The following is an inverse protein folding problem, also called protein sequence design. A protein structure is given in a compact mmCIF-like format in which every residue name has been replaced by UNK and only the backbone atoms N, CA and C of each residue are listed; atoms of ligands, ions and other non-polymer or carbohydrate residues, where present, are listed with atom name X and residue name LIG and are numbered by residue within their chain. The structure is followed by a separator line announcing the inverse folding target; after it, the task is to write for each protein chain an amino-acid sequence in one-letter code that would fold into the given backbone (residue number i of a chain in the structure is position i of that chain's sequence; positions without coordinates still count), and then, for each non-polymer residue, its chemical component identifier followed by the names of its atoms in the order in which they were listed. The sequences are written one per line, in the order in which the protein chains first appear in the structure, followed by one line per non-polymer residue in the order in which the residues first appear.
data_IF_368739756836
#
_entry.id   IF_368739756836
#
_cell.length_a   1.000
_cell.length_b   1.000
_cell.length_c   1.000
_cell.angle_alpha   90.00
_cell.angle_beta   90.00
_cell.angle_gamma   90.00
#
_symmetry.space_group_name_H-M   'P 1'
#
loop_
_entity.id
_entity.type
_entity.pdbx_description
1 polymer ?
#
# COMPACT_ATOMS: atom_id res chain seq x y z
N UNK A 1 3.81 -1.20 -27.35
CA UNK A 1 2.83 -2.50 -27.51
C UNK A 1 3.07 -3.42 -27.66
N UNK A 2 2.63 -3.58 -29.33
CA UNK A 2 2.92 -4.84 -30.30
C UNK A 2 3.97 -5.27 -29.95
N UNK A 3 5.55 -4.56 -30.07
CA UNK A 3 6.43 -5.49 -29.66
C UNK A 3 6.78 -6.22 -28.66
N UNK A 4 6.22 -5.60 -27.58
CA UNK A 4 5.72 -6.64 -25.74
C UNK A 4 5.31 -7.84 -26.17
N UNK A 5 4.13 -7.71 -26.97
CA UNK A 5 3.54 -8.75 -27.12
C UNK A 5 4.11 -10.10 -27.76
N UNK A 6 4.71 -9.44 -28.87
CA UNK A 6 5.37 -10.17 -29.75
C UNK A 6 6.85 -10.85 -29.18
N UNK A 7 7.09 -10.30 -28.15
CA UNK A 7 8.17 -11.09 -27.16
C UNK A 7 7.94 -12.24 -26.51
N UNK A 8 6.59 -12.06 -26.25
CA UNK A 8 6.08 -13.60 -25.57
C UNK A 8 6.29 -13.90 -24.24
N UNK A 9 7.26 -12.86 -23.46
CA UNK A 9 7.69 -12.91 -22.22
C UNK A 9 6.36 -12.69 -21.34
N UNK A 10 5.97 -14.06 -20.37
CA UNK A 10 4.85 -13.81 -19.76
C UNK A 10 5.45 -14.10 -18.29
N UNK A 11 5.25 -13.47 -17.30
CA UNK A 11 5.19 -13.37 -15.68
C UNK A 11 4.12 -14.11 -15.29
N UNK A 12 4.11 -14.94 -14.20
CA UNK A 12 3.24 -14.91 -13.29
C UNK A 12 3.40 -14.75 -12.07
N UNK A 13 2.53 -13.89 -11.60
CA UNK A 13 2.48 -13.09 -10.59
C UNK A 13 1.61 -13.28 -9.67
N UNK A 14 1.69 -13.06 -8.36
CA UNK A 14 0.90 -13.33 -7.25
C UNK A 14 -0.39 -12.35 -7.35
N UNK A 15 -1.90 -12.45 -6.53
CA UNK A 15 -2.55 -11.80 -6.15
C UNK A 15 -2.97 -12.09 -5.19
N UNK A 16 -3.70 -10.18 -4.27
CA UNK A 16 -4.39 -11.04 -3.34
C UNK A 16 -5.74 -10.99 -2.91
N UNK A 17 -6.44 -11.76 -1.93
CA UNK A 17 -8.29 -11.69 -1.62
C UNK A 17 -8.08 -10.91 -0.52
N UNK A 18 -8.78 -9.81 -0.53
CA UNK A 18 -9.74 -8.95 0.71
C UNK A 18 -11.13 -9.43 0.89
N UNK A 19 -11.31 -10.28 1.88
CA UNK A 19 -12.97 -10.22 1.91
C UNK A 19 -13.60 -10.85 1.15
N UNK A 20 -12.98 -11.34 -0.09
CA UNK A 20 -13.39 -11.95 -1.31
C UNK A 20 -13.55 -11.27 -2.38
N UNK A 21 -13.07 -9.75 -2.41
CA UNK A 21 -12.27 -8.98 -3.23
C UNK A 21 -10.92 -9.36 -3.30
N UNK A 22 -10.42 -9.20 -4.98
CA UNK A 22 -8.78 -9.48 -5.46
C UNK A 22 -8.71 -8.10 -5.12
N UNK A 23 -7.19 -8.06 -4.85
CA UNK A 23 -6.62 -6.99 -5.41
C UNK A 23 -4.95 -7.34 -5.55
N UNK A 24 -4.07 -5.90 -6.62
CA UNK A 24 -3.41 -6.68 -7.16
C UNK A 24 -1.48 -5.57 -6.44
N UNK A 25 -2.40 -5.00 -5.58
CA UNK A 25 -1.13 -4.01 -5.35
C UNK A 25 -1.12 -3.88 -3.49
N UNK A 26 -1.85 -3.29 -3.62
CA UNK A 26 -2.21 -3.23 -2.02
C UNK A 26 -3.35 -3.53 -1.40
N UNK A 27 -3.94 -3.39 -0.18
CA UNK A 27 -5.41 -3.42 0.05
C UNK A 27 -4.89 -2.54 2.25
N UNK A 28 -5.93 -2.23 2.28
CA UNK A 28 -5.80 -1.68 3.84
C UNK A 28 -6.98 -1.09 4.66
N UNK A 29 -6.42 -1.01 5.78
CA UNK A 29 -8.00 -0.46 6.53
C UNK A 29 -6.59 0.98 7.29
N UNK A 30 -7.91 1.75 7.69
CA UNK A 30 -7.31 2.85 8.83
C UNK A 30 -7.30 3.98 7.80
N UNK A 31 -6.31 5.03 8.27
CA UNK A 31 -5.99 6.24 7.41
C UNK A 31 -6.23 6.25 6.13
N UNK A 32 -4.90 4.94 5.59
CA UNK A 32 -4.90 4.96 3.70
C UNK A 32 -6.54 4.60 3.11
N UNK A 33 -7.67 3.72 4.00
CA UNK A 33 -8.65 3.62 3.32
C UNK A 33 -9.23 5.15 3.55
N UNK A 34 -9.17 5.91 4.61
CA UNK A 34 -9.83 7.51 4.45
C UNK A 34 -9.15 7.85 3.83
N UNK A 35 -8.50 8.12 3.39
CA UNK A 35 -7.44 9.02 2.23
C UNK A 35 -8.29 8.29 0.88
N UNK A 36 -8.66 7.29 0.90
CA UNK A 36 -9.21 6.44 -0.55
C UNK A 36 -10.18 7.30 -0.71
N UNK A 37 -11.42 7.34 0.47
CA UNK A 37 -12.50 7.42 0.49
C UNK A 37 -12.62 9.12 0.25
N UNK A 38 -11.81 9.34 0.62
CA UNK A 38 -11.97 11.18 0.50
C UNK A 38 -11.61 11.72 -1.25
N UNK A 39 -10.66 10.77 -1.96
CA UNK A 39 -10.11 10.91 -3.16
C UNK A 39 -11.38 10.74 -4.01
N UNK A 40 -12.02 9.83 -3.78
CA UNK A 40 -13.19 9.59 -4.47
C UNK A 40 -14.14 10.43 -4.01
N UNK A 41 -14.53 10.81 -3.49
CA UNK A 41 -15.50 11.49 -3.10
C UNK A 41 -15.32 13.36 -3.64
N UNK A 42 -13.69 13.46 -4.09
CA UNK A 42 -13.61 14.51 -4.96
C UNK A 42 -13.64 14.51 -6.11
N UNK A 43 -13.61 13.45 -6.84
CA UNK A 43 -13.41 13.62 -8.08
C UNK A 43 -12.25 13.80 -9.32
N UNK A 44 -10.98 14.68 -8.01
CA UNK A 44 -10.56 14.97 -8.56
C UNK A 44 -8.81 14.26 -8.18
N UNK A 45 -8.57 13.66 -9.21
CA UNK A 45 -6.93 13.20 -9.17
C UNK A 45 -5.74 14.55 -9.36
N UNK A 46 -5.60 15.04 -8.23
CA UNK A 46 -4.90 16.19 -7.92
C UNK A 46 -3.51 15.72 -7.63
N UNK A 47 -2.47 16.69 -7.74
CA UNK A 47 -1.26 16.99 -7.56
C UNK A 47 -0.68 16.69 -5.91
N UNK A 48 0.53 16.41 -5.77
CA UNK A 48 0.91 15.86 -3.90
C UNK A 48 0.68 17.31 -3.08
N UNK A 49 0.14 18.58 -3.75
CA UNK A 49 -0.17 19.31 -2.58
C UNK A 49 -1.98 19.08 -2.17
N UNK A 50 -1.98 18.41 -2.85
CA UNK A 50 -3.47 17.79 -2.00
C UNK A 50 -3.30 16.90 -1.17
N UNK A 51 -2.58 16.37 -1.68
CA UNK A 51 -2.06 14.78 -0.22
C UNK A 51 -2.11 15.55 0.68
N UNK A 52 -0.80 16.65 0.75
CA UNK A 52 -0.25 17.33 2.21
C UNK A 52 -1.38 17.46 3.12
N UNK A 53 -2.66 18.08 2.35
CA UNK A 53 -3.95 19.00 2.74
C UNK A 53 -4.63 17.95 3.43
N UNK A 54 -5.01 17.02 2.56
CA UNK A 54 -5.71 15.33 3.42
C UNK A 54 -5.02 14.88 4.45
N UNK A 55 -3.40 14.72 4.01
CA UNK A 55 -2.43 13.89 5.64
C UNK A 55 -2.96 15.36 6.85
N UNK A 56 -2.82 16.63 6.43
CA UNK A 56 -3.28 17.64 7.56
C UNK A 56 -4.55 17.63 7.74
N UNK A 57 -5.52 17.14 7.37
CA UNK A 57 -7.02 16.82 8.03
C UNK A 57 -7.29 15.22 8.47
N UNK A 58 -6.39 14.41 8.20
CA UNK A 58 -5.70 13.18 8.80
C UNK A 58 -5.67 13.37 9.57
N UNK A 59 -4.87 14.16 9.86
CA UNK A 59 -3.93 14.00 11.49
C UNK A 59 -5.11 14.03 12.90
N UNK A 60 -6.51 14.70 12.08
CA UNK A 60 -7.24 14.32 13.11
C UNK A 60 -7.70 12.61 13.08
N UNK A 61 -7.71 12.16 12.47
CA UNK A 61 -7.83 10.94 12.11
C UNK A 61 -7.45 10.01 13.57
N UNK A 62 -8.38 9.43 14.24
CA UNK A 62 -8.41 8.46 15.42
C UNK A 62 -8.14 7.13 14.41
N UNK A 63 -6.38 7.23 15.63
CA UNK A 63 -6.24 5.71 15.34
C UNK A 63 -6.94 4.56 16.09
N UNK A 64 -7.39 3.57 15.72
CA UNK A 64 -8.04 2.09 16.21
C UNK A 64 -7.40 1.22 16.54
N UNK A 65 -8.02 0.44 17.78
CA UNK A 65 -7.38 -0.68 18.00
C UNK A 65 -7.31 -1.77 17.21
N UNK A 66 -6.94 -2.59 16.30
CA UNK A 66 -6.76 -3.72 16.22
C UNK A 66 -6.33 -5.41 16.21
N UNK A 67 -6.57 -6.12 16.10
CA UNK A 67 -6.56 -7.66 16.30
C UNK A 67 -5.81 -8.10 15.49
N UNK A 68 -4.72 -8.48 15.16
CA UNK A 68 -4.24 -9.29 13.51
C UNK A 68 -3.90 -10.57 14.43
N UNK A 69 -4.31 -11.42 13.25
CA UNK A 69 -3.88 -12.89 13.71
C UNK A 69 -3.39 -13.49 12.33
N UNK A 70 -1.79 -14.44 12.44
CA UNK A 70 -1.43 -14.91 11.68
C UNK A 70 -1.55 -16.49 12.21
N UNK A 71 -0.50 -17.06 11.30
CA UNK A 71 -0.32 -18.41 11.84
C UNK A 71 0.73 -18.75 12.87
N UNK A 72 1.09 -17.19 13.08
CA UNK A 72 2.27 -17.43 14.25
C UNK A 72 1.45 -16.75 15.71
N UNK A 73 0.26 -16.38 15.87
CA UNK A 73 -0.43 -15.82 17.14
C UNK A 73 -1.22 -15.04 16.33
N UNK A 74 -1.61 -14.05 17.59
CA UNK A 74 -2.78 -12.98 17.46
C UNK A 74 -2.10 -11.73 18.53
N UNK A 75 -1.93 -10.73 17.41
CA UNK A 75 -1.33 -9.55 18.43
C UNK A 75 -2.23 -8.62 17.87
N UNK A 76 -2.11 -7.81 19.23
CA UNK A 76 -3.29 -6.17 19.49
C UNK A 76 -2.07 -5.39 18.84
N UNK A 77 -2.50 -4.32 18.17
CA UNK A 77 -1.80 -2.89 17.48
C UNK A 77 -3.15 -1.82 17.74
N UNK A 78 -2.59 -0.56 18.45
CA UNK A 78 -3.23 0.22 18.12
C UNK A 78 -2.79 1.02 16.80
N UNK A 79 -3.73 0.88 15.68
CA UNK A 79 -2.38 1.88 14.04
C UNK A 79 -3.24 2.68 13.75
N UNK A 80 -2.55 3.38 13.05
CA UNK A 80 -2.77 4.57 12.22
C UNK A 80 -3.26 4.13 10.93
N UNK A 81 -2.69 3.30 10.71
CA UNK A 81 -3.09 2.53 9.44
C UNK A 81 -2.36 0.88 9.29
N UNK A 82 -3.49 0.04 8.77
CA UNK A 82 -2.62 -1.15 8.63
C UNK A 82 -2.97 -1.18 7.00
N UNK A 83 -1.50 -1.11 5.84
CA UNK A 83 -1.23 -2.28 4.64
C UNK A 83 -1.20 -3.20 4.79
N UNK A 84 -1.85 -4.20 3.58
CA UNK A 84 -1.65 -5.45 2.94
C UNK A 84 -1.05 -5.13 1.93
N UNK A 85 0.30 -5.45 1.49
CA UNK A 85 1.24 -5.18 0.29
C UNK A 85 1.35 -6.27 -0.60
N UNK A 86 1.26 -6.39 -2.14
CA UNK A 86 1.91 -7.17 -2.68
C UNK A 86 2.76 -6.50 -3.73
N UNK A 87 2.78 -5.24 -3.65
CA UNK A 87 3.69 -4.03 -4.55
C UNK A 87 4.28 -3.35 -3.45
N UNK A 88 5.24 -2.85 -4.18
CA UNK A 88 5.61 -1.72 -3.21
C UNK A 88 5.35 -0.41 -3.09
N UNK A 89 4.40 -0.49 -3.92
CA UNK A 89 4.12 1.30 -3.53
C UNK A 89 2.52 1.33 -3.59
N UNK A 90 1.61 2.45 -3.04
CA UNK A 90 0.72 2.84 -3.50
C UNK A 90 0.34 3.38 -5.33
N UNK A 91 1.43 3.78 -5.14
CA UNK A 91 1.88 4.71 -6.90
C UNK A 91 2.57 6.01 -6.28
N UNK A 92 2.88 6.73 -7.93
CA UNK A 92 3.30 7.63 -7.55
C UNK A 92 4.77 7.76 -7.05
N UNK A 93 5.44 7.08 -6.75
CA UNK A 93 6.80 6.34 -5.45
C UNK A 93 6.17 6.93 -4.15
N UNK A 94 5.20 6.93 -3.64
CA UNK A 94 4.60 6.42 -2.47
C UNK A 94 5.15 4.98 -2.09
N UNK A 95 5.73 5.16 -1.51
CA UNK A 95 6.44 3.41 -1.19
C UNK A 95 6.98 3.12 0.40
N UNK A 96 4.78 2.29 -0.15
CA UNK A 96 4.45 1.66 1.78
C UNK A 96 5.06 0.38 2.22
N UNK A 97 5.63 0.20 1.10
CA UNK A 97 6.30 -1.78 1.59
C UNK A 97 7.76 -1.89 0.03
N UNK A 98 8.38 -0.64 0.73
CA UNK A 98 9.81 -1.07 0.19
C UNK A 98 10.27 -2.47 -0.85
N UNK A 99 10.02 -3.34 -0.28
CA UNK A 99 10.41 -4.78 -0.35
C UNK A 99 9.90 -6.11 -0.68
N UNK A 100 8.14 -5.46 -0.96
CA UNK A 100 7.55 -6.05 -1.75
C UNK A 100 7.60 -6.94 -2.64
N UNK A 101 7.31 -8.14 -2.98
CA UNK A 101 7.55 -8.65 -4.29
C UNK A 101 6.25 -9.66 -4.67
N UNK A 102 5.86 -9.69 -5.87
CA UNK A 102 4.72 -10.42 -6.44
C UNK A 102 4.86 -11.17 -6.97
N UNK A 103 5.92 -12.01 -6.22
CA UNK A 103 6.54 -13.76 -6.88
C UNK A 103 6.79 -14.41 -5.75
N UNK A 104 6.98 -13.86 -4.59
CA UNK A 104 7.17 -15.05 -3.45
C UNK A 104 5.92 -15.58 -2.56
N UNK A 105 4.81 -15.19 -2.61
CA UNK A 105 3.69 -16.01 -2.66
C UNK A 105 3.45 -15.20 -0.82
N UNK A 106 3.92 -14.23 -0.79
CA UNK A 106 3.56 -13.13 0.56
C UNK A 106 3.62 -11.76 0.08
N UNK A 107 2.65 -11.62 1.38
CA UNK A 107 2.51 -10.32 1.56
C UNK A 107 3.02 -9.46 2.93
N UNK A 108 3.34 -8.19 2.63
CA UNK A 108 4.41 -7.31 3.65
C UNK A 108 3.05 -6.83 4.38
N UNK A 109 2.85 -6.72 5.49
CA UNK A 109 1.86 -5.91 6.69
C UNK A 109 2.79 -5.21 6.97
N UNK A 110 2.34 -3.77 6.62
CA UNK A 110 3.05 -2.82 7.32
C UNK A 110 1.97 -2.09 8.38
N UNK A 111 2.00 -1.85 9.79
CA UNK A 111 1.35 -1.19 10.90
C UNK A 111 2.12 -0.19 11.28
N UNK A 112 1.06 1.22 10.86
CA UNK A 112 2.18 2.19 11.45
C UNK A 112 1.09 2.57 12.38
N UNK A 113 2.37 2.85 13.59
CA UNK A 113 1.13 3.07 14.67
C UNK A 113 1.38 4.87 14.89
N UNK A 114 0.34 5.38 15.96
CA UNK A 114 -0.12 6.91 15.74
C UNK A 114 1.11 7.85 16.26
N UNK A 115 1.13 8.83 15.26
CA UNK A 115 2.21 9.29 15.90
C UNK A 115 1.80 11.08 15.73
N UNK A 116 2.63 12.30 16.38
CA UNK A 116 2.42 13.43 16.48
C UNK A 116 2.28 14.40 14.89
N UNK A 117 1.39 14.99 15.02
CA UNK A 117 0.96 15.98 13.84
C UNK A 117 2.68 16.52 13.09
N UNK A 118 3.29 16.80 14.62
CA UNK A 118 4.73 17.40 14.22
C UNK A 118 5.72 16.38 13.08
N UNK A 119 5.52 15.17 12.91
CA UNK A 119 6.29 14.17 12.88
C UNK A 119 5.50 13.71 11.00
N UNK A 120 4.90 14.20 10.67
CA UNK A 120 4.32 13.98 9.73
C UNK A 120 4.95 14.22 8.18
N UNK A 121 5.80 15.81 8.45
CA UNK A 121 6.95 16.04 7.40
C UNK A 121 7.65 14.18 7.21
N UNK A 122 8.11 14.38 8.34
CA UNK A 122 9.07 12.66 8.40
C UNK A 122 8.63 11.73 7.82
N UNK A 123 7.47 11.51 8.51
CA UNK A 123 6.85 10.32 7.99
C UNK A 123 6.57 10.33 6.45
N UNK A 124 6.11 11.16 6.05
CA UNK A 124 5.61 11.72 4.10
C UNK A 124 7.15 11.62 3.30
N UNK A 125 8.64 12.06 3.83
CA UNK A 125 9.91 11.75 3.42
C UNK A 125 10.11 10.40 3.40
N UNK A 126 9.86 9.68 4.39
CA UNK A 126 10.48 8.62 4.62
C UNK A 126 9.52 7.51 3.36
N UNK A 127 8.27 8.05 3.45
CA UNK A 127 7.18 7.31 2.51
C UNK A 127 7.87 7.60 1.17
N UNK A 128 7.65 8.75 0.58
CA UNK A 128 8.62 8.79 -0.70
C UNK A 128 10.01 9.05 -1.04
N UNK A 129 10.71 8.71 0.25
CA UNK A 129 12.01 8.32 0.14
C UNK A 129 12.57 6.91 -0.46
N UNK A 130 11.69 6.01 -0.21
CA UNK A 130 11.49 4.63 -0.34
C UNK A 130 12.36 3.94 1.38
N UNK A 131 12.37 4.55 2.39
CA UNK A 131 13.19 4.36 3.75
C UNK A 131 11.94 4.56 4.76
N UNK A 132 10.46 4.23 4.28
CA UNK A 132 9.36 4.04 5.26
C UNK A 132 9.73 2.87 6.47
N UNK A 133 10.28 1.65 6.39
CA UNK A 133 10.60 0.48 6.76
C UNK A 133 11.79 1.26 8.24
N UNK A 134 12.39 1.87 8.21
CA UNK A 134 13.23 3.14 8.87
C UNK A 134 12.97 3.70 10.34
N UNK A 135 11.32 3.81 9.95
CA UNK A 135 10.76 4.53 10.87
C UNK A 135 10.42 4.09 12.06
N UNK A 136 10.65 4.32 13.56
CA UNK A 136 10.46 3.27 14.68
C UNK A 136 8.65 3.45 14.76
N UNK A 137 7.96 4.08 13.73
CA UNK A 137 6.49 4.02 14.43
C UNK A 137 5.67 2.95 13.37
N UNK A 138 6.89 2.03 12.77
CA UNK A 138 6.14 0.98 11.50
C UNK A 138 6.88 0.12 11.77
N UNK A 139 6.03 -1.03 11.95
CA UNK A 139 5.88 -2.14 12.61
C UNK A 139 6.04 -2.87 10.96
N UNK A 140 7.01 -4.07 10.74
CA UNK A 140 6.78 -4.60 9.56
C UNK A 140 7.01 -6.46 9.99
N UNK A 141 5.47 -7.48 9.17
CA UNK A 141 5.91 -8.97 9.28
C UNK A 141 5.26 -8.96 7.54
N UNK A 142 5.87 -10.46 7.68
CA UNK A 142 5.42 -11.49 6.02
C UNK A 142 4.53 -12.14 6.27
N UNK A 143 2.99 -12.16 5.39
CA UNK A 143 1.80 -13.83 6.09
C UNK A 143 1.76 -13.65 4.91
N UNK A 144 0.90 -14.61 4.71
CA UNK A 144 0.61 -15.56 3.29
C UNK A 144 -1.03 -15.17 3.46
N UNK A 145 -1.54 -15.27 4.89
CA UNK A 145 -2.68 -14.95 5.30
C UNK A 145 -2.90 -14.33 7.03
N UNK A 146 -4.09 -13.54 7.09
CA UNK A 146 -3.91 -12.85 7.98
C UNK A 146 -5.73 -12.78 8.31
N UNK A 147 -5.97 -12.38 9.65
CA UNK A 147 -7.33 -12.16 10.16
C UNK A 147 -7.12 -10.83 10.62
N UNK A 148 -7.57 -9.56 10.57
CA UNK A 148 -7.86 -8.36 11.08
C UNK A 148 -9.01 -7.91 11.62
N UNK A 149 -9.38 -7.71 12.96
CA UNK A 149 -10.33 -7.63 13.57
C UNK A 149 -10.49 -6.53 14.22
N UNK A 150 -11.52 -5.34 14.32
CA UNK A 150 -11.69 -4.06 14.72
C UNK A 150 -12.77 -4.11 15.40
N UNK A 151 -12.92 -2.92 16.26
CA UNK A 151 -14.40 -2.70 17.20
C UNK A 151 -15.20 -2.75 16.41
N UNK A 152 -15.64 -1.82 15.52
CA UNK A 152 -16.55 -1.69 14.56
C UNK A 152 -16.58 -1.57 12.77
N UNK A 153 -17.92 -2.05 12.15
CA UNK A 153 -16.86 -1.74 10.30
C UNK A 153 -16.77 -0.48 10.44
N UNK A 154 -15.91 -0.01 9.01
CA UNK A 154 -15.86 0.97 8.62
C UNK A 154 -14.91 0.87 7.38
N UNK A 155 -14.25 2.08 6.78
CA UNK A 155 -13.58 2.21 5.58
C UNK A 155 -12.65 0.80 5.84
N UNK A 156 -12.43 0.50 4.51
CA UNK A 156 -11.25 -0.51 3.84
C UNK A 156 -10.90 0.35 2.78
N UNK A 157 -10.06 -0.40 1.77
CA UNK A 157 -9.31 0.33 0.31
C UNK A 157 -8.49 -0.95 -0.14
N UNK A 158 -9.09 -1.45 -1.59
CA UNK A 158 -8.74 -2.40 -2.21
C UNK A 158 -7.82 -1.51 -3.93
N UNK A 159 -6.78 -1.93 -3.65
CA UNK A 159 -6.21 -0.96 -4.78
C UNK A 159 -6.29 0.76 -4.87
N UNK A 160 -6.30 1.09 -3.95
CA UNK A 160 -6.71 2.54 -3.79
C UNK A 160 -8.25 2.75 -4.04
N UNK A 161 -9.22 1.99 -4.14
CA UNK A 161 -11.06 2.04 -4.28
C UNK A 161 -11.64 1.54 -2.78
N UNK A 162 -12.17 2.82 -2.33
CA UNK A 162 -12.34 2.60 -1.25
C UNK A 162 -13.77 2.00 -1.11
N UNK A 163 -13.83 1.46 0.18
CA UNK A 163 -14.90 0.39 0.35
C UNK A 163 -15.07 0.50 1.78
N UNK A 164 -16.94 0.02 2.19
CA UNK A 164 -17.12 -0.28 3.69
C UNK A 164 -16.90 -1.97 3.65
N UNK A 165 -16.09 -2.12 5.00
CA UNK A 165 -16.41 -3.70 5.33
C UNK A 165 -16.88 -4.20 6.77
N UNK A 166 -17.21 -4.73 7.49
CA UNK A 166 -17.84 -5.50 8.76
C UNK A 166 -16.10 -5.06 9.57
N UNK A 167 -16.54 -5.73 10.56
CA UNK A 167 -15.03 -5.81 11.91
C UNK A 167 -14.11 -6.80 11.56
N UNK A 168 -14.61 -7.59 11.05
CA UNK A 168 -13.63 -8.89 10.15
C UNK A 168 -13.38 -8.80 8.73
N UNK A 169 -11.69 -9.06 9.05
CA UNK A 169 -11.28 -8.67 7.66
C UNK A 169 -10.15 -9.66 7.04
N UNK A 170 -10.58 -11.05 6.41
CA UNK A 170 -9.69 -11.61 5.87
C UNK A 170 -9.31 -11.56 4.60
N UNK A 171 -7.47 -11.65 4.53
CA UNK A 171 -6.28 -11.33 3.72
C UNK A 171 -6.20 -12.53 3.71
N UNK A 172 -5.44 -13.10 2.02
CA UNK A 172 -5.05 -14.07 1.73
C UNK A 172 -4.13 -13.50 0.08
N UNK A 173 -3.38 -14.06 0.48
CA UNK A 173 -2.17 -14.50 -0.88
C UNK A 173 -2.70 -15.43 -1.97
N UNK A 174 -2.93 -15.33 -3.47
CA UNK A 174 -3.06 -16.63 -4.17
C UNK A 174 -1.72 -16.30 -4.94
N UNK A 175 -0.67 -17.43 -4.92
CA UNK A 175 0.39 -17.13 -5.46
C UNK A 175 0.14 -17.51 -6.98
N UNK A 176 1.01 -17.09 -7.92
CA UNK A 176 1.72 -17.43 -9.06
C UNK A 176 0.52 -17.31 -9.90
N UNK A 177 -0.50 -16.88 -10.00
CA UNK A 177 -1.93 -17.40 -10.38
C UNK A 177 -2.53 -16.12 -11.36
N UNK A 178 -1.87 -14.93 -11.78
CA UNK A 178 -2.33 -13.93 -12.37
C UNK A 178 -1.08 -13.84 -13.48
N UNK A 179 -1.34 -13.95 -14.76
CA UNK A 179 0.02 -13.75 -15.56
C UNK A 179 -0.18 -12.81 -16.41
N UNK A 180 1.00 -12.08 -16.41
CA UNK A 180 1.43 -10.83 -17.42
C UNK A 180 2.22 -10.53 -18.27
N UNK A 181 1.95 -10.15 -19.70
CA UNK A 181 3.13 -10.22 -20.70
C UNK A 181 3.60 -8.90 -20.17
N UNK A 182 4.95 -9.13 -20.27
CA UNK A 182 6.34 -7.68 -19.74
C UNK A 182 6.94 -7.56 -21.04
N UNK A 183 7.71 -6.60 -20.90
CA UNK A 183 8.54 -5.89 -22.01
C UNK A 183 10.37 -6.78 -21.28
N UNK A 184 10.83 -7.41 -21.76
CA UNK A 184 11.73 -8.56 -21.35
C UNK A 184 12.62 -6.94 -21.34
N UNK A 185 12.94 -6.14 -21.84
CA UNK A 185 14.03 -5.11 -21.66
C UNK A 185 13.62 -4.14 -21.05
N UNK A 186 12.44 -3.51 -19.94
CA UNK A 186 12.22 -2.72 -18.75
C UNK A 186 13.45 -3.22 -17.93
N UNK A 187 14.34 -1.83 -17.33
CA UNK A 187 14.73 -2.25 -16.47
C UNK A 187 14.38 -1.68 -15.36
N UNK A 188 14.59 -2.13 -13.96
CA UNK A 188 13.85 -2.65 -12.95
C UNK A 188 14.13 -1.07 -12.28
N UNK A 189 13.80 0.23 -12.31
CA UNK A 189 14.07 1.94 -12.07
C UNK A 189 14.01 1.47 -10.52
N UNK A 190 15.06 1.94 -9.75
CA UNK A 190 15.12 2.39 -8.34
C UNK A 190 14.71 3.60 -8.47
N UNK A 191 14.00 3.89 -8.34
CA UNK A 191 12.69 5.22 -7.94
C UNK A 191 13.32 5.78 -6.65
N UNK A 192 14.10 6.60 -6.95
CA UNK A 192 14.16 8.19 -5.94
C UNK A 192 13.51 8.66 -6.57
N UNK A 193 13.48 10.19 -5.29
CA UNK A 193 12.67 11.08 -5.47
C UNK A 193 12.66 11.93 -6.60
N UNK A 194 14.22 12.31 -6.81
CA UNK A 194 15.43 13.36 -7.81
C UNK A 194 15.11 12.50 -9.27
N UNK A 195 15.06 11.37 -9.64
CA UNK A 195 15.27 10.71 -10.77
C UNK A 195 14.65 11.02 -11.97
N UNK A 196 12.51 11.38 -11.49
CA UNK A 196 11.27 11.90 -11.80
C UNK A 196 12.25 13.58 -12.24
N UNK A 197 12.74 14.20 -11.51
CA UNK A 197 13.22 15.91 -12.05
C UNK A 197 14.13 16.07 -12.67
N UNK A 198 15.19 14.74 -12.42
CA UNK A 198 16.52 15.11 -13.57
C UNK A 198 16.10 14.64 -15.14
N UNK A 199 15.36 13.34 -15.25
CA UNK A 199 14.61 13.47 -16.37
C UNK A 199 13.84 14.44 -17.25
N UNK A 200 13.35 15.11 -16.39
CA UNK A 200 12.59 15.80 -17.19
C UNK A 200 13.38 17.35 -17.18
N UNK A 201 14.11 17.75 -17.02
CA UNK A 201 15.28 18.35 -17.42
C UNK A 201 15.67 18.23 -18.48
N UNK A 202 16.52 16.73 -18.69
CA UNK A 202 16.99 16.63 -19.51
C UNK A 202 16.11 16.50 -21.20
N UNK A 203 14.95 16.64 -21.26
CA UNK A 203 13.78 16.24 -22.18
C UNK A 203 13.95 17.46 -22.65
N UNK A 204 14.05 18.75 -22.49
CA UNK A 204 13.54 19.94 -23.01
C UNK A 204 15.20 20.29 -23.39
#
# INVERSE_FOLDING_TARGET
AIRVLNADVVHSLDYGIINNLPFFCTCGVGFDAFVSQKFAESGKRGPLSYIENKLREGLKYNADTYTIEDENGTVKHKAFLIACANASQYGNNAFIAPHASMKDGLMDIIVMEPFPTIEAPQVAFHLFNNTLLESKRVKTFRARKIRITRTAPGAMHCDGEPLTTGAIIDVEMVPSSFKVVVNPHTKVRNADIITPFVERINEW
#
